data_IF_036898251063
#
_entry.id   IF_036898251063
#
_cell.length_a   1.000
_cell.length_b   1.000
_cell.length_c   1.000
_cell.angle_alpha   90.00
_cell.angle_beta   90.00
_cell.angle_gamma   90.00
#
_symmetry.space_group_name_H-M   'P 1'
#
loop_
_entity.id
_entity.type
_entity.pdbx_description
1 polymer ?
#
# COMPACT_ATOMS: atom_id res chain seq x y z
N UNK A 1 8.40 6.41 -18.92
CA UNK A 1 9.11 5.77 -17.77
C UNK A 1 9.64 4.28 -17.95
N UNK A 2 10.91 4.37 -18.05
CA UNK A 2 11.35 3.16 -18.77
C UNK A 2 11.81 2.26 -17.37
N UNK A 3 10.98 1.23 -17.41
CA UNK A 3 10.80 0.34 -16.10
C UNK A 3 11.48 -0.73 -16.36
N UNK A 4 12.55 -0.90 -15.34
CA UNK A 4 13.92 -1.98 -16.10
C UNK A 4 13.94 -3.16 -15.79
N UNK A 5 13.16 -3.48 -14.59
CA UNK A 5 12.90 -5.03 -14.04
C UNK A 5 11.53 -5.01 -13.51
N UNK A 6 10.88 -6.48 -13.37
CA UNK A 6 10.01 -6.82 -12.08
C UNK A 6 10.55 -6.99 -11.01
N UNK A 7 10.50 -6.87 -10.00
CA UNK A 7 11.17 -7.17 -8.64
C UNK A 7 9.93 -8.56 -8.33
N UNK A 8 11.17 -9.71 -7.81
CA UNK A 8 10.18 -10.87 -7.41
C UNK A 8 10.92 -11.11 -5.97
N UNK A 9 10.29 -11.21 -4.93
CA UNK A 9 10.65 -11.23 -3.84
C UNK A 9 10.88 -10.52 -2.91
N UNK A 10 10.79 -8.59 -3.64
CA UNK A 10 11.35 -7.44 -2.31
C UNK A 10 9.79 -7.77 -1.56
N UNK A 11 9.60 -7.11 -0.26
CA UNK A 11 8.72 -6.73 0.47
C UNK A 11 8.30 -5.60 0.99
N UNK A 12 10.09 -4.52 1.04
CA UNK A 12 10.34 -3.61 1.17
C UNK A 12 9.81 -2.67 -0.12
N UNK A 13 8.58 -1.35 0.37
CA UNK A 13 7.99 -0.79 -1.09
C UNK A 13 9.19 0.31 -0.96
N UNK A 14 9.96 1.14 -0.05
CA UNK A 14 10.39 2.37 -0.60
C UNK A 14 11.90 1.88 -1.62
N UNK A 15 12.17 0.61 -0.65
CA UNK A 15 13.49 -0.26 -1.46
C UNK A 15 13.06 -0.04 -3.59
N UNK A 16 11.61 -0.35 -3.29
CA UNK A 16 11.13 -0.86 -4.84
C UNK A 16 10.77 0.19 -5.71
N UNK A 17 10.78 1.18 -4.88
CA UNK A 17 10.01 2.81 -5.73
C UNK A 17 11.83 3.57 -5.95
N UNK A 18 13.11 3.63 -5.29
CA UNK A 18 13.98 3.90 -5.47
C UNK A 18 14.71 3.22 -6.14
N UNK A 19 14.62 2.02 -6.52
CA UNK A 19 15.26 0.73 -7.13
C UNK A 19 14.52 0.97 -8.57
N UNK A 20 13.26 1.72 -8.95
CA UNK A 20 12.91 2.19 -9.86
C UNK A 20 12.09 0.66 -10.67
N UNK A 21 11.87 -0.14 -9.99
CA UNK A 21 10.99 -1.87 -10.54
C UNK A 21 9.61 -1.27 -10.38
N UNK A 22 9.38 -2.09 -11.48
CA UNK A 22 7.49 -2.31 -12.00
C UNK A 22 7.01 -2.22 -10.60
N UNK A 23 5.87 -1.59 -10.13
CA UNK A 23 5.09 -1.85 -9.40
C UNK A 23 3.77 -1.51 -9.77
N UNK A 24 2.52 -2.45 -8.95
CA UNK A 24 1.32 -2.14 -9.58
C UNK A 24 0.57 -1.09 -8.22
N UNK A 25 0.10 -0.26 -8.66
CA UNK A 25 -0.25 0.59 -8.11
C UNK A 25 -1.37 0.26 -6.77
N UNK A 26 -1.43 0.03 -5.99
CA UNK A 26 -3.24 -0.74 -4.95
C UNK A 26 -3.44 0.64 -3.80
N UNK A 27 -2.49 1.95 -4.36
CA UNK A 27 -3.38 3.09 -3.40
C UNK A 27 -4.85 2.86 -3.37
N UNK A 28 -5.58 3.06 -4.73
CA UNK A 28 -6.96 2.81 -5.17
C UNK A 28 -7.30 1.68 -3.97
N UNK A 29 -6.80 0.96 -3.46
CA UNK A 29 -7.30 0.13 -2.03
C UNK A 29 -7.67 0.66 -0.80
N UNK A 30 -6.33 1.77 -0.40
CA UNK A 30 -6.61 2.92 0.88
C UNK A 30 -7.75 3.69 1.09
N UNK A 31 -8.55 4.03 0.53
CA UNK A 31 -10.22 4.12 0.63
C UNK A 31 -11.01 3.21 1.41
N UNK A 32 -10.59 1.86 0.68
CA UNK A 32 -11.47 1.07 1.42
C UNK A 32 -11.06 0.38 2.87
N UNK A 33 -9.58 0.41 2.88
CA UNK A 33 -9.08 0.27 4.25
C UNK A 33 -9.42 0.87 5.12
N UNK A 34 -9.49 2.63 5.28
CA UNK A 34 -9.52 3.16 6.19
C UNK A 34 -10.66 4.20 6.09
N UNK A 35 -11.34 3.97 4.98
CA UNK A 35 -12.42 5.30 4.42
C UNK A 35 -13.62 4.91 5.18
N UNK A 36 -14.72 5.56 5.28
CA UNK A 36 -15.91 5.14 5.26
C UNK A 36 -16.39 4.16 4.71
N UNK A 37 -17.24 3.13 5.23
CA UNK A 37 -17.61 1.71 4.43
C UNK A 37 -19.01 1.80 4.48
N UNK A 38 -19.72 2.40 3.49
CA UNK A 38 -21.05 2.44 3.24
C UNK A 38 -21.48 0.59 2.61
N UNK A 39 -22.62 0.27 3.17
CA UNK A 39 -22.94 -1.12 2.75
C UNK A 39 -24.08 -0.70 1.42
N UNK A 40 -24.63 -1.15 0.40
CA UNK A 40 -25.11 -1.25 -0.50
C UNK A 40 -26.88 -0.35 0.22
N UNK A 41 -27.29 -1.24 1.16
CA UNK A 41 -28.48 -0.50 2.02
C UNK A 41 -28.57 0.59 1.89
N UNK A 42 -27.34 1.31 2.53
CA UNK A 42 -26.86 2.63 2.89
C UNK A 42 -26.33 2.62 4.63
N UNK A 43 -26.34 1.66 5.13
CA UNK A 43 -25.41 1.06 6.38
C UNK A 43 -24.37 1.91 6.31
N UNK A 44 -23.48 2.02 7.01
CA UNK A 44 -22.53 2.64 7.61
C UNK A 44 -21.96 1.62 8.65
N UNK A 45 -20.16 1.13 8.30
CA UNK A 45 -19.86 0.18 9.30
C UNK A 45 -18.21 0.38 9.06
N UNK A 46 -17.81 -0.75 10.35
CA UNK A 46 -16.44 -1.14 10.71
C UNK A 46 -16.06 -1.54 10.52
N UNK A 47 -14.70 -2.23 9.87
CA UNK A 47 -13.78 -3.45 9.90
C UNK A 47 -12.55 -3.01 10.73
N UNK A 48 -13.30 -4.48 11.94
CA UNK A 48 -12.19 -4.47 13.10
C UNK A 48 -10.57 -5.02 12.28
N UNK A 49 -10.80 -5.69 11.41
CA UNK A 49 -9.79 -6.93 10.99
C UNK A 49 -9.63 -6.74 9.65
N UNK A 50 -8.53 -6.36 8.40
CA UNK A 50 -8.74 -6.99 7.24
C UNK A 50 -7.73 -7.83 6.96
N UNK A 51 -8.88 -8.97 6.41
CA UNK A 51 -8.42 -10.19 6.10
C UNK A 51 -7.82 -10.29 4.61
N UNK A 52 -6.14 -10.24 4.52
CA UNK A 52 -5.73 -10.30 3.07
C UNK A 52 -5.54 -11.79 2.77
N UNK A 53 -6.33 -12.54 2.03
CA UNK A 53 -6.00 -14.09 1.89
C UNK A 53 -5.05 -14.18 0.73
N UNK A 54 -4.54 -15.75 1.33
CA UNK A 54 -3.41 -16.60 1.17
C UNK A 54 -2.83 -17.07 -0.29
N UNK A 55 -2.94 -16.41 -1.50
CA UNK A 55 -1.91 -17.35 -2.55
C UNK A 55 -0.44 -16.08 -2.43
N UNK A 56 0.15 -17.29 -2.62
CA UNK A 56 1.76 -16.77 -2.32
C UNK A 56 2.32 -16.13 -3.21
N UNK A 57 3.18 -15.38 -2.76
CA UNK A 57 3.91 -14.26 -3.86
C UNK A 57 3.16 -13.22 -4.72
N UNK A 58 1.46 -12.91 -3.76
CA UNK A 58 0.51 -11.99 -4.38
C UNK A 58 0.80 -10.18 -4.08
N UNK A 59 1.95 -10.47 -3.50
CA UNK A 59 2.55 -9.22 -3.11
C UNK A 59 1.77 -8.65 -1.67
N UNK A 60 1.80 -9.36 -1.21
CA UNK A 60 0.93 -9.24 0.41
C UNK A 60 1.57 -8.08 1.67
N UNK A 61 3.08 -8.63 1.84
CA UNK A 61 4.35 -8.07 2.30
C UNK A 61 4.46 -7.09 1.68
N UNK A 62 4.69 -6.45 0.21
CA UNK A 62 5.05 -5.77 -0.58
C UNK A 62 3.42 -4.38 0.15
N UNK A 63 2.49 -4.82 -0.24
CA UNK A 63 1.54 -4.10 -0.32
C UNK A 63 1.36 -3.60 1.17
N UNK A 64 1.77 -4.54 2.44
CA UNK A 64 1.66 -4.01 4.26
C UNK A 64 2.82 -2.78 4.13
N UNK A 65 4.06 -2.94 3.59
CA UNK A 65 4.86 -2.02 3.57
C UNK A 65 4.83 -0.85 2.69
N UNK A 66 4.16 -0.94 1.69
CA UNK A 66 3.39 0.64 1.17
C UNK A 66 2.37 1.34 2.06
N UNK A 67 1.56 0.41 2.39
CA UNK A 67 0.59 1.18 3.84
C UNK A 67 1.42 1.68 5.20
N UNK A 68 2.17 1.03 5.20
CA UNK A 68 3.33 1.63 6.93
C UNK A 68 3.69 2.81 5.59
N UNK A 69 4.39 2.73 4.61
CA UNK A 69 5.38 4.06 3.88
C UNK A 69 4.43 5.19 3.97
N UNK A 70 3.32 4.75 3.75
CA UNK A 70 2.11 5.97 3.02
C UNK A 70 1.68 6.66 4.86
N UNK A 71 1.18 6.09 5.18
CA UNK A 71 0.89 6.63 7.25
C UNK A 71 2.03 7.01 8.16
N UNK A 72 3.26 6.89 7.78
CA UNK A 72 5.03 7.38 8.15
C UNK A 72 5.08 8.97 7.24
N UNK A 73 4.66 9.24 6.52
CA UNK A 73 4.50 10.12 5.62
C UNK A 73 4.39 11.46 6.43
N UNK A 74 5.40 12.47 6.58
CA UNK A 74 4.90 13.51 6.69
C UNK A 74 4.43 14.71 6.10
N UNK A 75 3.27 14.51 6.45
CA UNK A 75 1.63 15.15 6.26
C UNK A 75 2.37 16.98 5.97
N UNK A 76 2.61 17.66 6.74
CA UNK A 76 3.45 18.99 6.75
C UNK A 76 4.24 18.84 5.43
N UNK A 77 5.23 17.94 5.12
CA UNK A 77 6.74 17.90 4.17
C UNK A 77 6.32 16.84 3.38
N UNK A 78 5.43 16.23 2.63
CA UNK A 78 5.13 15.33 2.20
C UNK A 78 6.69 14.97 1.22
N UNK A 79 7.52 15.33 0.57
CA UNK A 79 8.91 15.34 0.22
C UNK A 79 10.36 15.20 0.99
N UNK A 80 9.88 15.32 2.35
CA UNK A 80 10.69 14.95 2.80
C UNK A 80 10.70 13.16 3.70
N UNK A 81 11.82 12.57 3.08
CA UNK A 81 11.70 10.93 2.92
C UNK A 81 12.75 10.85 4.21
N UNK A 82 13.15 11.89 4.95
CA UNK A 82 13.15 11.14 6.53
C UNK A 82 12.70 10.31 7.54
N UNK A 83 12.27 9.44 7.32
CA UNK A 83 11.34 8.42 7.92
C UNK A 83 11.94 8.59 9.12
N UNK A 84 11.52 8.42 10.66
CA UNK A 84 11.57 7.78 11.79
C UNK A 84 12.41 6.55 11.49
#
# INVERSE_FOLDING_TARGET
MDFEKQSIGTEDFAEHIRTKKIYIDKTSYLPELYGEKVHPNGMRYEDKVLLITRPRRFGKSLTMSMIKNFFELNYANPKDKSNP
#
